data_IF_932004651794
#
_entry.id   IF_932004651794
#
_cell.length_a   1.000
_cell.length_b   1.000
_cell.length_c   1.000
_cell.angle_alpha   90.00
_cell.angle_beta   90.00
_cell.angle_gamma   90.00
#
_symmetry.space_group_name_H-M   'P 1'
#
loop_
_entity.id
_entity.type
_entity.pdbx_description
1 polymer ?
#
# COMPACT_ATOMS: atom_id res chain seq x y z
N UNK A 1 -20.36 -12.18 6.60
CA UNK A 1 -20.02 -10.23 5.52
C UNK A 1 -20.76 -9.94 6.77
N UNK A 2 -19.78 -9.15 7.00
CA UNK A 2 -19.78 -8.24 8.28
C UNK A 2 -19.45 -6.46 7.36
N UNK A 3 -20.62 -6.24 6.81
CA UNK A 3 -20.55 -4.70 6.30
C UNK A 3 -19.83 -4.00 7.39
N UNK A 4 -19.00 -3.25 8.16
CA UNK A 4 -18.75 -2.78 9.09
C UNK A 4 -19.32 -0.98 8.66
N UNK A 5 -20.32 -0.81 9.16
CA UNK A 5 -20.98 0.40 9.07
C UNK A 5 -20.09 1.43 9.85
N UNK A 6 -18.89 2.44 8.03
CA UNK A 6 -18.05 3.41 8.66
C UNK A 6 -18.38 4.07 9.46
N UNK A 7 -17.87 4.81 10.11
CA UNK A 7 -18.39 6.01 11.39
C UNK A 7 -18.22 7.32 10.48
N UNK A 8 -19.56 8.21 10.93
CA UNK A 8 -19.79 9.19 10.07
C UNK A 8 -18.34 10.68 10.19
N UNK A 9 -17.51 10.21 10.90
CA UNK A 9 -16.26 10.71 11.23
C UNK A 9 -15.37 10.27 9.89
N UNK A 10 -15.03 8.79 9.90
CA UNK A 10 -14.73 8.18 8.95
C UNK A 10 -15.49 8.25 7.11
N UNK A 11 -16.51 8.79 7.09
CA UNK A 11 -16.88 9.04 5.60
C UNK A 11 -16.53 10.31 5.00
N UNK A 12 -16.75 11.16 6.14
CA UNK A 12 -16.33 12.57 5.90
C UNK A 12 -15.23 12.62 5.50
N UNK A 13 -13.74 11.89 6.40
CA UNK A 13 -12.84 12.21 6.07
C UNK A 13 -12.01 11.67 4.72
N UNK A 14 -12.72 10.69 4.27
CA UNK A 14 -12.73 9.96 2.82
C UNK A 14 -12.72 10.50 1.76
N UNK A 15 -14.42 11.33 2.09
CA UNK A 15 -14.91 12.17 1.15
C UNK A 15 -14.05 13.86 0.83
N UNK A 16 -13.88 13.99 1.82
CA UNK A 16 -12.59 15.41 1.73
C UNK A 16 -11.44 14.94 1.61
N UNK A 17 -10.79 13.70 1.88
CA UNK A 17 -9.04 13.37 0.97
C UNK A 17 -9.48 12.40 -0.20
N UNK A 18 -10.74 12.43 -0.87
CA UNK A 18 -11.03 12.31 -2.17
C UNK A 18 -11.04 13.34 -3.19
N UNK A 19 -11.43 14.53 -2.52
CA UNK A 19 -11.84 15.95 -2.96
C UNK A 19 -10.77 16.51 -3.29
N UNK A 20 -9.66 16.43 -2.24
CA UNK A 20 -8.12 16.82 -2.51
C UNK A 20 -7.34 15.95 -3.29
N UNK A 21 -7.97 14.63 -3.11
CA UNK A 21 -7.32 14.10 -4.57
C UNK A 21 -7.10 14.04 -5.86
N UNK A 22 -8.50 14.74 -5.93
CA UNK A 22 -8.78 14.94 -7.25
C UNK A 22 -8.03 16.14 -8.02
N UNK A 23 -7.97 16.97 -7.03
CA UNK A 23 -7.46 18.45 -7.12
C UNK A 23 -8.23 18.95 -7.06
N UNK A 24 -9.78 19.15 -6.57
CA UNK A 24 -10.88 20.43 -5.61
C UNK A 24 -9.89 20.85 -4.86
N UNK A 25 -9.13 20.92 -3.95
CA UNK A 25 -8.30 21.53 -3.21
C UNK A 25 -7.03 21.48 -3.68
N UNK A 26 -5.94 22.38 -4.20
CA UNK A 26 -4.63 22.23 -4.07
C UNK A 26 -3.78 22.30 -3.06
N UNK A 27 -2.88 21.83 -3.01
CA UNK A 27 -1.77 22.15 -1.65
C UNK A 27 -1.29 23.46 -1.14
N UNK A 28 -2.18 23.73 -0.02
CA UNK A 28 -1.84 25.19 0.42
C UNK A 28 -3.50 25.80 0.77
N UNK A 29 -4.09 25.15 -0.34
CA UNK A 29 -5.58 26.54 -0.20
C UNK A 29 -6.35 26.11 0.92
N UNK A 30 -7.29 26.94 1.36
CA UNK A 30 -8.22 27.11 2.52
C UNK A 30 -9.36 25.61 1.93
N UNK A 31 -9.64 25.36 3.56
CA UNK A 31 -10.43 24.41 3.66
C UNK A 31 -11.89 24.61 3.72
N UNK A 32 -13.30 24.57 3.46
CA UNK A 32 -13.90 25.15 4.72
C UNK A 32 -14.24 24.60 6.08
N UNK A 33 -15.00 26.08 6.30
CA UNK A 33 -15.11 25.79 7.71
C UNK A 33 -15.63 24.85 8.24
N UNK A 34 -15.36 24.52 9.52
CA UNK A 34 -16.25 23.60 10.54
C UNK A 34 -17.67 23.58 10.20
N UNK A 35 -18.21 24.81 10.57
CA UNK A 35 -19.78 25.45 9.87
C UNK A 35 -20.09 25.10 8.81
N UNK A 36 -19.53 25.42 7.91
CA UNK A 36 -19.65 24.76 6.54
C UNK A 36 -19.70 23.81 6.21
N UNK A 37 -18.91 22.89 6.10
CA UNK A 37 -19.16 21.28 6.65
C UNK A 37 -19.73 20.59 6.88
N UNK A 38 -20.33 21.32 8.06
CA UNK A 38 -21.47 20.77 9.44
C UNK A 38 -22.57 20.76 8.74
N UNK A 39 -23.06 22.01 7.71
CA UNK A 39 -24.48 22.03 6.76
C UNK A 39 -23.71 21.51 5.58
N UNK A 40 -23.11 21.48 4.75
CA UNK A 40 -22.89 20.62 4.00
C UNK A 40 -23.07 19.07 3.71
N UNK A 41 -22.68 18.51 4.39
CA UNK A 41 -22.62 16.86 4.88
C UNK A 41 -23.54 16.57 5.75
N UNK A 42 -24.56 17.25 6.28
CA UNK A 42 -25.47 16.97 7.16
C UNK A 42 -24.93 16.33 8.73
N UNK A 43 -23.75 16.67 9.29
CA UNK A 43 -23.36 16.25 10.06
C UNK A 43 -22.82 17.25 11.16
N UNK A 44 -22.79 16.39 12.94
CA UNK A 44 -22.60 17.37 13.84
C UNK A 44 -20.94 18.15 13.18
N UNK A 45 -20.74 19.15 14.15
CA UNK A 45 -19.33 19.91 14.34
C UNK A 45 -18.32 19.47 14.69
N UNK A 46 -18.94 18.65 16.03
CA UNK A 46 -17.81 17.69 16.72
C UNK A 46 -17.33 16.25 15.55
N UNK A 47 -18.27 15.95 14.60
CA UNK A 47 -17.97 14.91 13.26
C UNK A 47 -16.86 15.89 12.50
N UNK A 48 -17.15 16.74 12.34
CA UNK A 48 -16.43 17.36 11.39
C UNK A 48 -14.58 17.65 11.68
N UNK A 49 -14.88 18.07 13.23
CA UNK A 49 -13.84 18.43 14.07
C UNK A 49 -13.18 16.94 14.00
N UNK A 50 -13.45 16.05 14.18
CA UNK A 50 -12.76 14.77 14.08
C UNK A 50 -12.50 13.80 13.09
N UNK A 51 -13.05 14.52 11.99
CA UNK A 51 -12.44 14.28 10.63
C UNK A 51 -11.28 14.80 10.31
N UNK A 52 -11.10 16.23 10.73
CA UNK A 52 -10.16 16.88 10.38
C UNK A 52 -9.04 16.75 10.98
N UNK A 53 -9.11 16.25 12.43
CA UNK A 53 -7.96 15.87 13.70
C UNK A 53 -7.28 14.12 12.28
N UNK A 54 -8.55 13.41 12.31
CA UNK A 54 -7.53 12.45 11.30
C UNK A 54 -7.33 12.68 10.13
N UNK A 55 -7.73 13.76 9.25
CA UNK A 55 -7.00 13.85 8.14
C UNK A 55 -5.45 14.86 8.65
N UNK A 56 -5.43 15.49 9.62
CA UNK A 56 -4.04 16.04 10.63
C UNK A 56 -3.35 14.86 10.90
N UNK A 57 -3.73 14.25 11.18
CA UNK A 57 -2.62 13.16 11.54
C UNK A 57 -1.91 12.57 10.42
N UNK A 58 -2.96 12.39 9.57
CA UNK A 58 -2.58 11.42 8.33
C UNK A 58 -1.50 12.56 7.19
N UNK A 59 -1.38 13.81 7.80
CA UNK A 59 -0.64 14.95 7.13
C UNK A 59 -1.42 15.70 5.99
N UNK A 60 -2.53 14.43 5.48
CA UNK A 60 -3.42 15.42 4.81
C UNK A 60 -3.85 17.19 4.54
N UNK A 61 -4.42 17.47 6.44
CA UNK A 61 -4.76 18.77 6.06
C UNK A 61 -3.44 19.44 7.05
N UNK A 62 -3.65 20.39 7.38
CA UNK A 62 -3.73 21.65 8.28
C UNK A 62 -4.03 22.30 8.93
N UNK A 63 -3.54 23.14 9.91
CA UNK A 63 -4.33 24.32 10.43
C UNK A 63 -3.50 25.42 11.08
N UNK A 64 -3.92 26.36 11.11
CA UNK A 64 -3.32 28.16 11.52
C UNK A 64 -4.49 28.71 11.98
N UNK A 65 -4.24 29.54 12.97
CA UNK A 65 -5.53 30.41 13.90
C UNK A 65 -5.61 31.56 12.88
N UNK A 66 -5.35 32.01 11.81
CA UNK A 66 -5.34 32.94 11.18
C UNK A 66 -5.99 32.57 9.56
N UNK A 67 -5.69 31.59 9.25
CA UNK A 67 -6.06 30.21 8.16
C UNK A 67 -7.20 29.25 8.48
N UNK A 68 -7.84 28.71 9.57
CA UNK A 68 -7.85 27.53 9.45
C UNK A 68 -7.70 26.30 9.04
N UNK A 69 -8.56 25.26 8.40
CA UNK A 69 -8.17 24.62 8.04
C UNK A 69 -7.90 24.66 6.35
N UNK A 70 -6.52 23.68 6.16
CA UNK A 70 -6.16 23.94 4.77
C UNK A 70 -5.32 22.40 4.37
N UNK A 71 -5.22 22.15 2.69
CA UNK A 71 -4.51 21.61 2.21
C UNK A 71 -3.00 21.63 3.26
N UNK A 72 -2.44 20.42 3.64
CA UNK A 72 -1.08 20.72 3.96
C UNK A 72 -0.52 20.97 2.81
N UNK A 73 0.69 21.45 3.02
CA UNK A 73 2.12 22.32 2.12
C UNK A 73 2.87 21.15 2.21
N UNK A 74 2.89 20.24 3.17
CA UNK A 74 3.95 19.08 3.40
C UNK A 74 4.07 17.87 2.72
N UNK A 75 5.34 18.02 1.89
CA UNK A 75 5.48 16.60 0.97
C UNK A 75 5.67 15.55 1.31
N UNK A 76 5.32 14.87 1.38
CA UNK A 76 5.14 13.10 2.02
C UNK A 76 5.64 12.41 0.90
N UNK A 77 7.40 12.18 1.30
CA UNK A 77 7.81 10.90 0.45
C UNK A 77 7.95 9.61 1.04
N UNK A 78 7.94 8.72 -0.10
CA UNK A 78 7.71 7.48 0.15
C UNK A 78 8.59 6.42 -1.06
N UNK A 79 9.43 5.71 -0.08
CA UNK A 79 10.11 4.82 -0.92
C UNK A 79 9.12 3.78 -1.51
N UNK A 80 9.28 3.42 -2.41
CA UNK A 80 9.22 2.15 -3.13
C UNK A 80 10.62 1.67 -3.62
N UNK A 81 10.38 0.37 -3.48
CA UNK A 81 11.57 -0.38 -3.06
C UNK A 81 11.46 -1.65 -3.70
N UNK A 82 11.62 -1.57 -5.26
CA UNK A 82 10.99 -3.04 -6.05
C UNK A 82 12.05 -3.99 -6.20
N UNK A 83 12.15 -5.32 -6.48
CA UNK A 83 12.86 -6.32 -7.05
C UNK A 83 14.17 -5.45 -8.11
N UNK A 84 13.02 -5.76 -9.36
CA UNK A 84 13.46 -5.34 -10.69
C UNK A 84 11.89 -5.31 -11.64
N UNK A 85 12.39 -4.68 -12.44
CA UNK A 85 11.27 -4.02 -13.52
C UNK A 85 11.08 -5.31 -14.36
N UNK A 86 9.70 -4.74 -14.41
CA UNK A 86 8.82 -6.06 -14.90
C UNK A 86 7.02 -4.96 -15.62
N UNK A 87 6.50 -5.23 -16.41
CA UNK A 87 5.16 -4.71 -16.84
C UNK A 87 4.43 -5.10 -15.24
N UNK A 88 4.09 -5.64 -14.59
CA UNK A 88 3.37 -6.01 -13.28
C UNK A 88 3.64 -4.75 -12.59
N UNK A 89 4.95 -4.69 -12.39
CA UNK A 89 5.99 -3.58 -11.27
C UNK A 89 5.56 -2.17 -11.92
N UNK A 90 5.43 -2.15 -13.46
CA UNK A 90 4.64 -0.54 -13.67
C UNK A 90 3.29 -0.31 -13.43
N UNK A 91 2.78 -1.52 -13.74
CA UNK A 91 1.22 -1.34 -13.31
C UNK A 91 0.79 -1.17 -11.81
N UNK A 92 1.73 -1.59 -10.75
CA UNK A 92 1.76 -1.54 -9.66
C UNK A 92 2.02 -0.13 -8.73
N UNK A 93 3.32 0.22 -9.22
CA UNK A 93 3.49 1.88 -9.33
C UNK A 93 2.65 2.71 -10.07
N UNK A 94 1.98 2.63 -10.58
CA UNK A 94 1.29 3.35 -12.03
C UNK A 94 -0.13 3.66 -10.78
N UNK A 95 -0.78 2.36 -10.31
CA UNK A 95 -1.87 2.24 -9.91
C UNK A 95 -1.85 2.75 -8.88
N UNK A 96 -0.20 2.83 -7.71
CA UNK A 96 0.03 3.30 -6.29
C UNK A 96 -0.27 5.21 -6.60
N UNK A 97 0.64 5.57 -7.64
CA UNK A 97 1.10 7.06 -8.36
C UNK A 97 -0.47 7.66 -8.62
N UNK A 98 -1.50 6.70 -9.03
CA UNK A 98 -3.02 7.90 -9.55
C UNK A 98 -3.84 7.36 -8.25
N UNK A 99 -3.29 6.65 -7.10
CA UNK A 99 -4.45 6.60 -5.97
C UNK A 99 -3.92 7.34 -4.86
N UNK A 100 -2.45 8.03 -4.35
CA UNK A 100 -1.75 9.56 -3.65
C UNK A 100 -2.54 10.54 -4.21
N UNK A 101 -3.10 11.51 -3.00
CA UNK A 101 -2.48 12.38 -2.77
C UNK A 101 -1.89 13.12 -3.17
N UNK A 102 -1.89 14.89 -4.13
CA UNK A 102 -0.64 15.57 -4.41
C UNK A 102 0.10 15.89 -4.24
N UNK A 103 0.36 15.88 -2.60
CA UNK A 103 1.22 16.16 -1.81
C UNK A 103 1.99 15.39 -1.13
N UNK A 104 2.18 13.94 -2.42
CA UNK A 104 2.76 12.75 -1.98
C UNK A 104 3.71 12.74 -3.38
N UNK A 105 5.08 12.25 -2.67
CA UNK A 105 6.01 11.66 -4.10
C UNK A 105 6.59 10.08 -4.07
N UNK A 106 6.72 9.58 -4.65
CA UNK A 106 7.33 8.57 -4.63
C UNK A 106 8.56 8.41 -5.42
N UNK A 107 9.80 7.61 -4.65
CA UNK A 107 11.27 7.61 -4.97
C UNK A 107 10.73 5.91 -5.43
N UNK A 108 11.44 6.04 -6.71
CA UNK A 108 11.43 4.67 -7.04
C UNK A 108 12.29 3.69 -7.37
N UNK A 109 13.26 2.89 -6.29
CA UNK A 109 14.44 2.07 -6.25
C UNK A 109 13.98 0.66 -6.93
N UNK A 110 15.49 -0.15 -7.56
CA UNK A 110 15.03 -1.13 -7.99
C UNK A 110 16.41 -1.60 -7.41
N UNK A 111 16.58 -3.11 -6.27
CA UNK A 111 17.49 -3.71 -5.91
C UNK A 111 18.04 -4.74 -6.72
N UNK A 112 17.64 -4.72 -7.83
CA UNK A 112 18.05 -6.07 -8.45
C UNK A 112 18.61 -7.36 -8.07
N UNK A 113 17.71 -7.81 -6.86
CA UNK A 113 17.55 -9.11 -6.43
C UNK A 113 18.95 -9.32 -5.34
N UNK A 114 19.92 -8.02 -5.31
CA UNK A 114 21.13 -8.06 -4.69
C UNK A 114 21.12 -7.21 -3.33
N UNK A 115 21.55 -8.24 -2.22
CA UNK A 115 21.57 -8.55 -0.93
C UNK A 115 21.92 -7.09 -0.55
N UNK A 116 23.21 -6.92 -1.31
CA UNK A 116 24.37 -5.71 -1.15
C UNK A 116 23.58 -3.98 -1.16
N UNK A 117 22.94 -4.38 -2.70
CA UNK A 117 22.18 -3.61 -3.02
C UNK A 117 20.83 -2.60 -2.05
N UNK A 118 19.80 -3.91 -1.82
CA UNK A 118 19.02 -3.95 -0.69
C UNK A 118 19.43 -3.04 0.45
N UNK A 119 20.44 -3.55 1.38
CA UNK A 119 20.64 -3.00 2.71
C UNK A 119 21.58 -1.82 2.23
N UNK A 120 22.00 -1.41 1.27
CA UNK A 120 22.89 -0.20 0.97
C UNK A 120 21.26 0.88 0.78
N UNK A 121 20.61 0.65 -0.24
CA UNK A 121 19.23 1.46 -0.39
C UNK A 121 18.47 1.16 1.15
N UNK A 122 18.16 0.75 1.50
CA UNK A 122 17.43 0.93 3.23
C UNK A 122 17.75 1.51 3.99
N UNK A 123 19.32 1.62 4.35
CA UNK A 123 20.07 1.91 5.43
C UNK A 123 20.30 3.50 4.96
N UNK A 124 20.54 3.90 3.95
CA UNK A 124 20.71 5.26 3.09
C UNK A 124 19.21 5.96 3.22
N UNK A 125 18.03 5.10 3.55
CA UNK A 125 16.74 6.24 3.68
C UNK A 125 16.45 5.65 4.69
N UNK A 126 16.61 5.13 5.97
CA UNK A 126 16.56 5.54 7.28
C UNK A 126 16.12 6.81 7.83
N UNK A 127 14.92 7.24 8.25
CA UNK A 127 14.63 8.41 8.44
C UNK A 127 14.08 9.53 7.97
N UNK A 128 14.26 9.19 6.47
CA UNK A 128 14.14 10.40 4.95
C UNK A 128 12.87 10.01 4.59
N UNK A 129 12.05 9.14 5.07
CA UNK A 129 10.46 8.94 4.45
C UNK A 129 9.79 8.69 5.20
N UNK A 130 8.76 9.15 4.80
CA UNK A 130 7.62 9.09 5.59
C UNK A 130 6.74 7.59 5.57
N UNK A 131 6.48 7.09 4.63
CA UNK A 131 6.19 5.56 4.35
C UNK A 131 7.31 4.81 3.39
N UNK A 132 7.79 3.44 3.79
CA UNK A 132 8.24 2.69 3.07
C UNK A 132 7.47 1.54 2.43
N UNK A 133 7.31 1.48 1.29
CA UNK A 133 6.70 0.20 -0.10
C UNK A 133 8.12 -0.23 -0.64
N UNK A 134 8.18 -1.66 0.19
CA UNK A 134 9.42 -2.76 0.25
C UNK A 134 9.05 -3.73 -0.48
N UNK A 135 9.55 -4.07 -1.55
CA UNK A 135 9.90 -5.81 -2.14
C UNK A 135 11.03 -6.32 -1.32
N UNK A 136 10.94 -7.72 -0.82
CA UNK A 136 12.45 -8.23 -0.23
C UNK A 136 13.40 -8.49 -1.24
N UNK A 137 14.16 -8.67 -1.13
CA UNK A 137 15.33 -8.92 -1.74
C UNK A 137 15.62 -11.05 -2.40
N UNK A 138 14.74 -11.63 -1.43
CA UNK A 138 14.55 -13.06 -1.00
C UNK A 138 13.28 -13.00 -0.71
N UNK A 139 12.21 -13.91 -1.36
CA UNK A 139 10.94 -14.27 -1.05
C UNK A 139 10.93 -15.00 0.08
N UNK A 140 10.18 -15.68 0.91
CA UNK A 140 10.11 -16.12 2.18
C UNK A 140 11.05 -16.20 3.22
N UNK A 141 11.94 -15.04 3.11
CA UNK A 141 12.97 -15.12 4.33
C UNK A 141 12.92 -13.36 4.36
N UNK A 142 13.38 -13.87 6.19
CA UNK A 142 13.23 -12.20 6.39
C UNK A 142 14.46 -11.11 6.54
N UNK A 143 14.49 -10.40 5.81
CA UNK A 143 15.33 -9.30 6.04
C UNK A 143 15.87 -8.31 7.46
N UNK A 144 17.02 -8.61 8.32
CA UNK A 144 16.99 -7.78 9.17
C UNK A 144 17.27 -6.67 8.97
N UNK A 145 17.51 -6.31 8.32
CA UNK A 145 18.09 -4.81 7.70
C UNK A 145 16.75 -4.23 8.02
N UNK A 146 15.32 -4.27 7.72
CA UNK A 146 14.46 -3.68 7.85
C UNK A 146 14.24 -3.13 9.27
N UNK A 147 14.95 -3.50 10.30
CA UNK A 147 14.96 -3.30 11.71
C UNK A 147 15.23 -2.10 12.13
N UNK A 148 15.59 -1.70 10.92
CA UNK A 148 15.92 0.05 11.33
C UNK A 148 14.91 1.36 10.90
N UNK A 149 13.90 0.49 10.35
CA UNK A 149 13.03 1.19 9.94
C UNK A 149 11.73 1.06 10.72
N UNK A 150 11.34 2.18 10.99
CA UNK A 150 9.66 1.96 11.79
C UNK A 150 8.92 1.29 11.33
N UNK A 151 8.42 0.15 11.90
CA UNK A 151 7.30 -0.70 11.44
C UNK A 151 6.10 -0.32 11.06
N UNK A 152 5.87 1.06 11.51
CA UNK A 152 4.16 1.90 11.81
C UNK A 152 4.33 2.05 10.17
N UNK A 153 5.70 2.52 9.32
CA UNK A 153 5.77 3.47 8.45
C UNK A 153 6.13 2.64 6.86
N UNK A 154 6.45 1.18 7.48
CA UNK A 154 6.39 0.26 6.39
C UNK A 154 5.35 -0.35 6.02
N UNK A 155 5.36 -1.23 4.34
CA UNK A 155 4.21 -1.54 4.24
C UNK A 155 4.85 -2.87 3.21
N UNK A 156 5.33 -4.29 4.00
CA UNK A 156 5.98 -4.93 2.65
C UNK A 156 4.61 -5.81 1.44
N UNK A 157 5.29 -5.36 0.53
CA UNK A 157 4.92 -6.01 -0.87
C UNK A 157 5.50 -7.42 -0.92
N UNK A 158 4.94 -8.29 -1.73
CA UNK A 158 5.25 -8.84 -2.39
C UNK A 158 5.26 -10.78 -1.74
N UNK A 159 5.86 -11.69 -2.69
CA UNK A 159 5.72 -13.25 -2.51
C UNK A 159 5.92 -13.69 -1.74
N UNK A 160 5.43 -14.06 -0.45
CA UNK A 160 5.75 -14.89 0.85
C UNK A 160 5.47 -15.16 2.43
N UNK A 161 5.72 -16.31 2.73
CA UNK A 161 5.45 -16.26 3.94
C UNK A 161 6.07 -15.44 5.04
N UNK A 162 6.49 -13.80 5.32
CA UNK A 162 7.24 -14.09 6.54
C UNK A 162 6.58 -14.09 7.39
N UNK A 163 7.39 -14.26 8.85
CA UNK A 163 7.02 -13.97 9.90
C UNK A 163 6.78 -12.10 10.28
N UNK A 164 5.51 -11.79 10.19
CA UNK A 164 5.49 -10.43 9.79
C UNK A 164 4.94 -9.87 11.22
N UNK A 165 4.94 -10.03 12.22
CA UNK A 165 3.92 -9.45 13.28
C UNK A 165 4.19 -7.90 13.75
N UNK A 166 5.37 -7.66 13.17
CA UNK A 166 5.64 -6.46 13.45
C UNK A 166 5.19 -5.61 12.12
N UNK A 167 5.09 -6.03 10.97
CA UNK A 167 4.48 -4.90 9.60
C UNK A 167 3.14 -5.70 8.84
N UNK A 168 2.85 -4.49 8.71
CA UNK A 168 1.95 -4.06 7.73
C UNK A 168 2.46 -5.07 6.08
N UNK A 169 1.95 -6.14 5.60
CA UNK A 169 1.95 -6.54 4.46
C UNK A 169 1.14 -6.80 3.59
N UNK A 170 1.33 -6.63 2.29
CA UNK A 170 0.64 -6.92 1.04
C UNK A 170 1.42 -8.77 0.43
N UNK A 171 0.60 -9.33 0.26
CA UNK A 171 1.23 -10.58 -0.77
C UNK A 171 0.42 -10.82 -1.69
N UNK A 172 0.55 -11.70 -2.82
CA UNK A 172 0.17 -12.68 -3.15
C UNK A 172 -0.44 -14.39 -2.81
N UNK A 173 -1.36 -14.72 -3.41
CA UNK A 173 -1.91 -16.00 -2.67
C UNK A 173 -0.64 -16.94 -4.09
N UNK A 174 -0.30 -17.80 -3.93
CA UNK A 174 0.27 -18.50 -4.60
C UNK A 174 0.33 -20.30 -4.35
N UNK A 175 -0.29 -19.92 -3.12
CA UNK A 175 -0.63 -21.84 -2.27
C UNK A 175 -1.94 -22.08 -2.65
N UNK A 176 -3.01 -22.07 -1.59
CA UNK A 176 -3.89 -22.17 -1.54
C UNK A 176 -4.90 -21.88 -2.48
N UNK A 177 -4.41 -20.07 -2.92
CA UNK A 177 -5.62 -19.67 -3.73
C UNK A 177 -4.92 -20.48 -5.23
N UNK A 178 -4.06 -20.85 -5.46
CA UNK A 178 -3.75 -21.27 -6.56
C UNK A 178 -4.48 -23.11 -6.74
N UNK A 179 -4.45 -23.89 -5.69
CA UNK A 179 -5.01 -24.52 -5.87
C UNK A 179 -6.57 -24.49 -5.87
N UNK A 180 -7.14 -23.07 -5.33
CA UNK A 180 -8.56 -22.67 -5.29
C UNK A 180 -9.25 -22.63 -6.88
N UNK A 181 -7.99 -21.83 -7.44
CA UNK A 181 -8.35 -21.08 -8.65
C UNK A 181 -8.58 -22.55 -9.81
N UNK A 182 -7.34 -23.48 -9.72
CA UNK A 182 -7.58 -25.13 -9.91
C UNK A 182 -9.08 -25.58 -9.89
N UNK A 183 -9.26 -26.15 -8.65
CA UNK A 183 -10.49 -26.42 -8.59
C UNK A 183 -11.47 -25.75 -9.14
N UNK A 184 -11.85 -24.60 -9.13
CA UNK A 184 -12.65 -23.90 -9.97
C UNK A 184 -12.69 -23.94 -11.35
N UNK A 185 -11.61 -24.42 -11.92
CA UNK A 185 -11.46 -24.62 -13.36
C UNK A 185 -11.19 -26.26 -13.25
N UNK A 186 -11.67 -27.09 -12.94
CA UNK A 186 -11.56 -28.62 -13.25
C UNK A 186 -12.07 -29.18 -14.34
N UNK A 187 -13.13 -28.53 -14.77
CA UNK A 187 -14.30 -29.48 -15.49
C UNK A 187 -13.79 -28.94 -17.24
N UNK A 188 -12.22 -27.89 -16.76
CA UNK A 188 -11.76 -27.38 -18.16
C UNK A 188 -10.57 -28.64 -17.98
N UNK A 189 -10.02 -28.94 -17.12
CA UNK A 189 -8.64 -29.65 -16.84
C UNK A 189 -9.02 -30.67 -17.05
N UNK A 190 -10.06 -31.32 -16.68
CA UNK A 190 -10.56 -33.05 -17.36
C UNK A 190 -10.63 -33.00 -18.63
N UNK A 191 -10.59 -32.07 -19.65
CA UNK A 191 -10.09 -32.58 -20.73
C UNK A 191 -9.13 -32.76 -21.22
N UNK A 192 -7.90 -33.07 -20.65
CA UNK A 192 -6.82 -33.44 -21.05
C UNK A 192 -6.16 -34.29 -20.25
N UNK A 193 -5.19 -35.78 -21.14
CA UNK A 193 -4.72 -36.44 -20.12
C UNK A 193 -3.74 -36.06 -19.17
N UNK A 194 -3.31 -34.91 -19.27
CA UNK A 194 -1.88 -34.56 -18.52
C UNK A 194 -1.94 -32.92 -18.47
N UNK A 195 -1.65 -32.59 -17.25
CA UNK A 195 -1.43 -31.20 -16.95
C UNK A 195 0.25 -30.99 -16.56
N UNK A 196 0.44 -30.27 -17.11
CA UNK A 196 2.28 -30.17 -16.72
C UNK A 196 2.52 -28.62 -16.25
N UNK A 197 2.81 -28.42 -15.39
CA UNK A 197 3.37 -27.65 -14.70
C UNK A 197 4.66 -26.89 -14.72
N UNK A 198 5.31 -26.11 -15.54
CA UNK A 198 6.61 -25.70 -15.64
C UNK A 198 7.07 -24.61 -14.63
N UNK A 199 7.70 -25.05 -13.74
CA UNK A 199 8.43 -24.46 -12.64
C UNK A 199 10.19 -23.80 -13.17
N UNK A 200 10.38 -22.57 -14.13
CA UNK A 200 11.56 -22.29 -14.09
C UNK A 200 12.58 -22.20 -12.89
N UNK A 201 13.80 -22.69 -13.06
CA UNK A 201 14.59 -22.17 -12.00
C UNK A 201 15.34 -20.97 -11.80
N UNK A 202 15.21 -20.11 -10.59
CA UNK A 202 15.61 -19.11 -10.40
C UNK A 202 14.17 -18.12 -10.92
N UNK A 203 13.09 -18.84 -10.65
CA UNK A 203 11.69 -18.24 -10.71
C UNK A 203 11.61 -17.38 -9.38
N UNK A 204 10.98 -16.47 -9.80
CA UNK A 204 10.36 -15.36 -8.88
C UNK A 204 9.05 -15.83 -8.07
N UNK A 205 8.49 -16.98 -8.20
CA UNK A 205 7.40 -17.31 -7.97
C UNK A 205 7.96 -18.28 -6.63
N UNK A 206 7.20 -18.05 -5.34
CA UNK A 206 7.28 -18.74 -4.31
C UNK A 206 7.08 -20.65 -4.86
N UNK A 207 8.01 -21.48 -4.62
CA UNK A 207 8.26 -22.53 -4.28
C UNK A 207 7.42 -23.14 -3.68
N UNK A 208 6.22 -22.65 -2.61
CA UNK A 208 4.98 -23.39 -1.94
C UNK A 208 3.60 -23.37 -2.77
N UNK A 209 4.09 -23.10 -4.20
CA UNK A 209 3.31 -23.32 -5.24
C UNK A 209 2.74 -24.71 -5.42
N UNK A 210 4.22 -25.75 -5.72
CA UNK A 210 4.65 -27.32 -6.64
C UNK A 210 3.97 -27.69 -5.46
N UNK A 211 3.55 -27.96 -3.84
CA UNK A 211 2.78 -28.94 -3.38
C UNK A 211 1.50 -28.49 -3.87
N UNK A 212 0.96 -27.43 -3.70
CA UNK A 212 -0.65 -27.26 -4.15
C UNK A 212 -0.83 -27.72 -5.93
N UNK A 213 -0.16 -27.12 -6.46
CA UNK A 213 -0.19 -28.08 -7.59
C UNK A 213 -0.25 -29.62 -7.92
N UNK A 214 0.64 -30.01 -6.87
CA UNK A 214 0.64 -31.72 -7.05
C UNK A 214 -0.18 -32.41 -6.03
N UNK A 215 -0.92 -31.54 -5.39
CA UNK A 215 -2.18 -31.88 -4.95
C UNK A 215 -3.49 -31.93 -5.51
N UNK A 216 -3.70 -30.88 -6.66
CA UNK A 216 -4.37 -31.12 -7.65
C UNK A 216 -4.40 -32.12 -8.45
#
# INVERSE_FOLDING_TARGET
VFTSQMSKVKQLADALSHEISIGEYAPGDPLPSINGLSRQYGVSRDTVFKAFNELKMQGIVDSAPTKGYYVSNAVHRILLLLDTYSPFKYQLHDAITRNLAANYKIDLYFHQRSEELFTKIIRDSVGRYNLYLVMNYQNDVYSEILDLLDPSKVLLLDFGKFEKERFAYVCQGFDQTLYDCMVAGLERFRRYRKIVFVFPEGSEHPISCIPYFKRF
#
